data_IF_609405874639
#
_entry.id   IF_609405874639
#
_cell.length_a   1.000
_cell.length_b   1.000
_cell.length_c   1.000
_cell.angle_alpha   90.00
_cell.angle_beta   90.00
_cell.angle_gamma   90.00
#
_symmetry.space_group_name_H-M   'P 1'
#
loop_
_entity.id
_entity.type
_entity.pdbx_description
1 polymer ?
#
# COMPACT_ATOMS: atom_id res chain seq x y z
N UNK A 1 10.21 36.17 5.88
CA UNK A 1 10.73 35.14 5.67
C UNK A 1 8.77 34.68 6.34
N UNK A 2 8.28 33.56 5.48
CA UNK A 2 7.37 33.07 5.97
C UNK A 2 7.17 32.27 7.01
N UNK A 3 6.21 33.29 7.88
CA UNK A 3 6.01 32.57 9.08
C UNK A 3 4.88 31.58 9.16
N UNK A 4 4.03 31.16 8.09
CA UNK A 4 3.01 29.94 7.99
C UNK A 4 3.60 28.83 8.63
N UNK A 5 3.28 28.31 9.95
CA UNK A 5 3.12 26.81 10.15
C UNK A 5 2.79 26.19 9.09
N UNK A 6 3.39 24.88 8.57
CA UNK A 6 3.38 24.27 7.47
C UNK A 6 2.57 22.62 8.77
N UNK A 7 1.19 22.28 8.54
CA UNK A 7 0.59 21.41 9.33
C UNK A 7 0.68 20.43 8.39
N UNK A 8 0.98 19.21 9.54
CA UNK A 8 1.55 16.95 9.48
C UNK A 8 0.21 16.94 10.43
N UNK A 9 0.14 15.68 9.00
CA UNK A 9 -0.61 14.46 10.75
C UNK A 9 0.12 13.29 10.23
N UNK A 10 0.11 12.94 11.26
CA UNK A 10 0.89 11.16 11.27
C UNK A 10 -0.44 10.43 10.96
N UNK A 11 -0.27 9.60 10.06
CA UNK A 11 -1.42 8.10 10.34
C UNK A 11 -0.75 7.31 9.45
N UNK A 12 -1.30 6.00 9.44
CA UNK A 12 -0.96 4.65 8.82
C UNK A 12 -2.54 4.06 8.52
N UNK A 13 -2.17 2.95 7.43
CA UNK A 13 -2.92 2.12 7.19
C UNK A 13 -2.01 0.78 7.40
N UNK A 14 -2.64 -0.11 8.08
CA UNK A 14 -2.65 -1.20 9.25
C UNK A 14 -0.90 -1.05 9.05
N UNK A 15 -0.15 -0.18 9.95
CA UNK A 15 0.42 0.22 10.52
C UNK A 15 1.49 0.91 9.32
N UNK A 16 1.30 0.35 8.01
CA UNK A 16 2.09 0.91 6.98
C UNK A 16 1.87 2.71 7.37
N UNK A 17 3.47 3.63 7.41
CA UNK A 17 3.30 4.81 8.03
C UNK A 17 3.74 5.72 7.29
N UNK A 18 2.40 6.98 7.18
CA UNK A 18 2.88 8.24 6.41
C UNK A 18 3.30 9.51 7.02
N UNK A 19 3.57 10.45 6.95
CA UNK A 19 3.67 11.71 6.88
C UNK A 19 2.60 12.28 6.36
N UNK A 20 1.62 13.18 6.57
CA UNK A 20 0.33 13.77 5.49
C UNK A 20 0.63 15.36 5.89
N UNK A 21 1.08 15.88 4.24
CA UNK A 21 1.41 17.23 4.79
C UNK A 21 0.11 17.74 3.72
N UNK A 22 -0.96 18.14 4.23
CA UNK A 22 -2.22 18.72 3.82
C UNK A 22 -1.59 20.06 2.77
N UNK A 23 -1.63 20.45 1.50
CA UNK A 23 -1.39 21.68 0.29
C UNK A 23 -2.08 21.98 -0.20
N UNK A 24 -3.55 22.13 -0.59
CA UNK A 24 -4.61 22.20 -1.59
C UNK A 24 -3.94 23.43 -2.76
N UNK A 25 -3.18 23.87 -2.47
CA UNK A 25 -2.65 24.93 -3.37
C UNK A 25 -1.28 24.33 -4.34
N UNK A 26 -0.80 23.17 -3.85
CA UNK A 26 0.93 22.79 -4.45
C UNK A 26 1.65 23.72 -4.10
N UNK A 27 1.88 24.93 -2.70
CA UNK A 27 2.74 25.93 -2.49
C UNK A 27 3.88 25.69 -1.98
N UNK A 28 4.18 24.02 -1.01
CA UNK A 28 4.85 23.73 -0.28
C UNK A 28 5.76 23.29 -1.12
N UNK A 29 6.96 23.44 -1.49
CA UNK A 29 8.49 22.38 -1.96
C UNK A 29 8.32 21.64 -1.14
N UNK A 30 8.75 20.10 -1.54
CA UNK A 30 9.25 19.33 -0.82
C UNK A 30 10.02 18.40 -2.03
N UNK A 31 10.77 18.77 -1.94
CA UNK A 31 12.31 17.83 -2.47
C UNK A 31 12.82 16.64 -2.03
N UNK A 32 13.20 15.43 -2.47
CA UNK A 32 12.89 14.10 -2.40
C UNK A 32 13.80 14.49 -1.10
N UNK A 33 15.06 15.59 -0.42
CA UNK A 33 16.02 16.09 0.83
C UNK A 33 14.88 16.06 1.63
N UNK A 34 13.85 16.86 1.68
CA UNK A 34 13.11 17.13 2.43
C UNK A 34 12.35 15.98 3.14
N UNK A 35 11.90 15.44 2.16
CA UNK A 35 10.62 14.13 2.32
C UNK A 35 11.46 13.20 2.99
N UNK A 36 12.80 13.22 2.76
CA UNK A 36 13.92 11.96 3.21
C UNK A 36 14.19 12.03 4.48
N UNK A 37 14.16 13.43 5.09
CA UNK A 37 14.32 14.16 6.73
C UNK A 37 13.39 14.02 6.84
N UNK A 38 11.80 14.47 6.66
CA UNK A 38 10.67 14.33 7.38
C UNK A 38 10.59 12.56 7.70
N UNK A 39 10.41 12.03 6.81
CA UNK A 39 10.66 10.64 7.09
C UNK A 39 11.66 10.10 8.32
N UNK A 40 12.68 10.79 8.64
CA UNK A 40 13.85 10.36 9.40
C UNK A 40 13.02 9.95 10.99
N UNK A 41 13.25 8.65 11.27
CA UNK A 41 12.17 8.68 12.81
C UNK A 41 12.81 9.09 13.87
N UNK A 42 14.69 9.67 14.00
CA UNK A 42 15.01 10.36 14.73
C UNK A 42 15.25 12.18 14.40
N UNK A 43 15.44 12.05 13.55
CA UNK A 43 15.74 13.79 12.69
C UNK A 43 14.86 14.70 12.20
N UNK A 44 13.37 13.63 11.88
CA UNK A 44 11.63 14.12 11.40
C UNK A 44 11.05 13.91 12.40
N UNK A 45 10.05 13.33 12.05
CA UNK A 45 8.96 13.05 12.50
C UNK A 45 8.60 11.40 12.21
N UNK A 46 9.33 10.91 11.01
CA UNK A 46 9.14 9.72 10.94
C UNK A 46 7.99 9.20 9.63
N UNK A 47 8.35 8.19 9.06
CA UNK A 47 7.63 7.50 8.42
C UNK A 47 7.57 6.70 6.98
N UNK A 48 7.28 5.76 6.71
CA UNK A 48 7.27 5.33 5.14
C UNK A 48 7.37 5.48 3.79
N UNK A 49 6.68 6.93 4.03
CA UNK A 49 6.34 7.84 3.35
C UNK A 49 5.93 9.14 3.55
N UNK A 50 5.58 10.20 2.82
CA UNK A 50 4.78 11.29 2.49
C UNK A 50 4.11 11.17 1.72
N UNK A 51 2.73 11.51 2.46
CA UNK A 51 1.52 11.77 1.42
C UNK A 51 1.48 13.20 1.20
N UNK A 52 1.34 13.99 0.13
CA UNK A 52 1.33 15.28 -0.17
C UNK A 52 0.33 15.68 -0.75
N UNK A 53 -0.91 16.71 -0.09
CA UNK A 53 -2.80 16.32 -0.59
C UNK A 53 -2.37 17.22 -1.21
N UNK A 54 -2.71 17.70 -2.10
CA UNK A 54 -2.73 18.77 -3.23
C UNK A 54 -4.04 18.66 -4.18
N UNK A 55 -4.67 19.62 -4.32
CA UNK A 55 -5.46 19.40 -5.93
C UNK A 55 -4.90 19.45 -6.51
N UNK A 56 -5.42 18.25 -8.16
CA UNK A 56 -5.29 18.11 -9.29
C UNK A 56 -4.94 19.12 -9.82
N UNK A 57 -5.82 19.98 -9.60
CA UNK A 57 -5.66 21.29 -11.01
C UNK A 57 -4.18 21.92 -10.65
N UNK A 58 -3.74 22.19 -9.31
CA UNK A 58 -2.63 22.28 -9.50
C UNK A 58 -1.48 22.00 -8.93
N UNK A 59 -1.22 20.63 -9.02
CA UNK A 59 0.00 19.98 -9.10
C UNK A 59 0.13 19.63 -10.89
N UNK A 60 1.33 19.89 -11.26
CA UNK A 60 1.71 19.59 -13.07
C UNK A 60 1.33 18.36 -13.42
N UNK A 61 1.73 17.37 -12.72
CA UNK A 61 1.66 16.17 -13.09
C UNK A 61 0.34 15.50 -13.07
N UNK A 62 -0.24 15.84 -12.05
CA UNK A 62 -2.17 15.87 -12.22
C UNK A 62 -3.21 16.43 -12.65
N UNK A 63 -2.72 17.45 -13.17
CA UNK A 63 -3.47 18.25 -14.00
C UNK A 63 -4.34 17.93 -15.26
N UNK A 64 -4.13 16.67 -15.93
CA UNK A 64 -5.10 16.13 -17.11
C UNK A 64 -5.89 15.34 -16.27
N UNK A 65 -5.82 14.81 -15.19
CA UNK A 65 -6.84 13.85 -14.05
C UNK A 65 -7.49 14.62 -13.31
N UNK A 66 -7.46 16.19 -13.28
CA UNK A 66 -8.25 17.06 -12.51
C UNK A 66 -9.72 17.11 -12.73
N UNK A 67 -10.65 16.49 -14.05
CA UNK A 67 -11.95 16.34 -14.15
C UNK A 67 -12.27 15.57 -14.10
N UNK A 68 -11.26 14.18 -13.40
CA UNK A 68 -12.17 12.69 -13.28
C UNK A 68 -11.75 12.47 -11.76
N UNK A 69 -10.56 13.43 -11.17
CA UNK A 69 -10.48 13.40 -9.31
C UNK A 69 -10.07 14.31 -8.84
N UNK A 70 -10.42 14.97 -8.24
CA UNK A 70 -10.44 16.53 -7.47
C UNK A 70 -8.99 16.26 -6.80
N UNK A 71 -8.63 15.39 -6.03
CA UNK A 71 -7.19 15.23 -5.25
C UNK A 71 -6.59 14.32 -5.44
N UNK A 72 -5.16 15.24 -5.42
CA UNK A 72 -4.45 14.21 -6.32
C UNK A 72 -3.40 14.00 -5.05
N UNK A 73 -2.89 12.53 -4.68
CA UNK A 73 -1.99 12.15 -3.89
C UNK A 73 -0.57 11.93 -4.59
N UNK A 74 0.02 12.78 -3.85
CA UNK A 74 0.89 13.08 -4.60
C UNK A 74 2.27 11.95 -3.12
N UNK A 75 2.26 10.92 -3.69
CA UNK A 75 3.20 10.09 -2.62
C UNK A 75 4.20 9.70 -3.42
N UNK A 76 5.45 9.82 -1.99
CA UNK A 76 6.62 10.00 -2.13
C UNK A 76 7.50 8.59 -0.71
N UNK A 77 8.50 8.23 -1.05
CA UNK A 77 8.90 7.08 -0.37
C UNK A 77 9.47 7.67 0.74
N UNK A 78 9.93 6.90 1.82
CA UNK A 78 10.88 7.48 2.73
C UNK A 78 12.27 8.09 2.39
N UNK A 79 13.09 7.59 0.91
CA UNK A 79 14.16 7.98 0.61
C UNK A 79 13.69 9.28 -0.37
N UNK A 80 12.79 9.85 -0.32
CA UNK A 80 12.54 10.91 -1.21
C UNK A 80 12.13 10.64 -2.21
N UNK A 81 12.21 9.23 -2.94
CA UNK A 81 11.81 9.29 -4.50
C UNK A 81 10.13 8.88 -4.76
N UNK A 82 9.99 9.56 -6.19
CA UNK A 82 8.51 9.21 -6.55
C UNK A 82 8.38 7.93 -6.51
N UNK A 83 6.91 7.41 -5.93
CA UNK A 83 6.01 5.96 -6.04
C UNK A 83 4.73 6.32 -6.83
N UNK A 84 4.48 5.09 -7.74
CA UNK A 84 3.25 5.51 -8.35
C UNK A 84 2.16 5.10 -7.52
N UNK A 85 2.32 4.31 -6.94
CA UNK A 85 1.13 4.08 -5.96
C UNK A 85 1.12 3.51 -4.80
N UNK A 86 0.68 3.50 -3.62
CA UNK A 86 0.42 2.71 -2.20
C UNK A 86 -0.71 2.61 -2.11
N UNK A 87 -1.06 0.85 -2.00
CA UNK A 87 -2.56 0.59 -1.50
C UNK A 87 -3.37 1.08 -0.30
N UNK A 88 -2.18 1.30 0.70
CA UNK A 88 -2.20 1.75 2.42
C UNK A 88 -2.59 2.94 2.47
N UNK A 89 -1.47 3.81 1.37
CA UNK A 89 -1.54 5.27 1.43
C UNK A 89 -3.28 6.13 1.07
N UNK A 90 -3.21 5.26 0.06
CA UNK A 90 -4.65 5.64 -0.28
C UNK A 90 -5.67 5.51 0.39
N UNK A 91 -5.36 4.71 1.01
CA UNK A 91 -6.52 4.25 2.04
C UNK A 91 -6.51 5.71 3.09
N UNK A 92 -5.32 6.37 3.53
CA UNK A 92 -4.99 7.17 4.56
C UNK A 92 -5.83 8.49 4.10
N UNK A 93 -4.82 8.57 2.88
CA UNK A 93 -5.07 9.68 2.37
C UNK A 93 -6.38 10.04 2.06
N UNK A 94 -7.62 9.19 1.49
CA UNK A 94 -8.90 9.50 1.41
C UNK A 94 -9.72 9.41 3.64
N UNK A 95 -9.09 8.92 4.20
CA UNK A 95 -9.56 9.43 5.56
C UNK A 95 -9.12 10.58 6.09
N UNK A 96 -8.14 11.05 5.88
CA UNK A 96 -7.65 12.63 5.82
C UNK A 96 -8.52 13.31 5.67
N UNK A 97 -8.99 13.19 4.03
CA UNK A 97 -10.17 13.70 3.22
C UNK A 97 -11.09 14.22 4.02
N UNK A 98 -11.94 12.53 4.65
CA UNK A 98 -13.02 12.72 5.03
C UNK A 98 -13.13 13.43 6.43
N UNK A 99 -11.97 13.13 7.37
CA UNK A 99 -11.66 14.01 8.30
C UNK A 99 -11.66 15.29 8.65
N UNK A 100 -11.18 15.35 7.39
CA UNK A 100 -10.75 17.29 7.27
C UNK A 100 -11.92 18.32 6.77
N UNK A 101 -13.43 16.82 6.12
CA UNK A 101 -14.77 17.77 6.04
C UNK A 101 -14.22 18.05 4.34
N UNK A 102 -13.46 17.68 3.49
CA UNK A 102 -13.26 17.77 2.13
C UNK A 102 -13.99 16.57 1.34
N UNK A 103 -14.47 16.14 1.90
CA UNK A 103 -15.07 14.78 0.68
C UNK A 103 -16.23 13.87 2.04
N UNK A 104 -17.44 14.01 1.38
CA UNK A 104 -18.46 13.16 2.34
C UNK A 104 -17.96 11.50 1.83
N UNK A 105 -18.42 10.59 3.12
CA UNK A 105 -18.60 9.40 2.90
C UNK A 105 -19.14 8.81 1.29
N UNK A 106 -19.03 7.90 0.55
CA UNK A 106 -19.20 7.28 -0.26
C UNK A 106 -18.30 7.41 -1.65
N UNK A 107 -18.35 7.03 -2.75
CA UNK A 107 -17.34 7.24 -3.32
C UNK A 107 -16.61 8.54 -4.35
N UNK A 108 -15.39 7.66 -4.19
CA UNK A 108 -14.06 9.10 -4.40
C UNK A 108 -13.03 8.62 -5.34
N UNK A 109 -12.86 9.30 -6.11
CA UNK A 109 -11.86 9.65 -7.17
C UNK A 109 -10.67 10.19 -6.62
N UNK A 110 -9.61 9.12 -6.28
CA UNK A 110 -7.96 9.42 -5.94
C UNK A 110 -7.08 9.64 -7.49
N UNK A 111 -6.46 10.66 -7.70
CA UNK A 111 -5.08 10.88 -8.92
C UNK A 111 -4.42 10.67 -7.85
N UNK A 112 -3.49 9.50 -8.61
CA UNK A 112 -2.06 9.05 -8.21
C UNK A 112 -1.35 8.95 -9.42
N UNK A 113 -0.07 8.90 -9.24
CA UNK A 113 0.61 8.63 -10.21
C UNK A 113 0.69 7.52 -11.25
N UNK A 114 0.14 6.45 -10.23
CA UNK A 114 -0.77 5.06 -10.93
C UNK A 114 -2.13 5.05 -12.09
N UNK A 115 -2.32 6.39 -11.65
CA UNK A 115 -3.84 6.38 -12.69
C UNK A 115 -4.95 6.96 -11.55
N UNK A 116 -5.77 7.26 -12.19
CA UNK A 116 -6.93 7.62 -11.15
C UNK A 116 -7.66 5.87 -10.22
N UNK A 117 -7.35 6.35 -8.63
CA UNK A 117 -7.82 5.32 -8.19
C UNK A 117 -9.79 5.12 -7.49
N UNK A 118 -10.43 4.18 -7.92
CA UNK A 118 -11.87 4.05 -7.13
C UNK A 118 -11.67 3.43 -5.33
N UNK A 119 -12.16 4.82 -4.88
CA UNK A 119 -12.22 4.66 -3.36
C UNK A 119 -13.83 4.63 -2.86
N UNK A 120 -14.05 3.49 -1.79
CA UNK A 120 -15.35 3.76 -1.20
C UNK A 120 -14.57 4.03 0.32
N UNK A 121 -15.70 4.70 0.87
CA UNK A 121 -15.56 5.08 2.04
C UNK A 121 -16.95 4.81 3.06
N UNK A 122 -17.27 3.63 3.37
CA UNK A 122 -18.39 3.42 4.22
C UNK A 122 -18.80 4.01 5.77
N UNK A 123 -19.85 4.13 6.07
CA UNK A 123 -20.38 4.75 7.22
C UNK A 123 -19.84 4.31 8.41
N UNK A 124 -19.02 3.08 8.54
CA UNK A 124 -18.26 2.10 9.50
C UNK A 124 -17.09 3.17 9.53
N UNK A 125 -16.56 3.71 8.57
CA UNK A 125 -15.00 4.25 8.46
C UNK A 125 -14.18 3.32 8.02
N UNK A 126 -14.39 1.89 6.95
CA UNK A 126 -13.84 1.01 6.37
C UNK A 126 -13.63 1.73 5.02
N UNK A 127 -12.21 1.94 4.49
CA UNK A 127 -11.97 2.29 3.49
C UNK A 127 -11.96 1.01 2.70
N UNK A 128 -12.24 1.24 1.11
CA UNK A 128 -12.16 0.32 0.10
C UNK A 128 -11.49 1.06 -1.12
N UNK A 129 -10.35 0.41 -1.61
CA UNK A 129 -9.42 0.58 -2.94
C UNK A 129 -9.35 -0.03 -4.00
N UNK A 130 -9.82 0.08 -5.02
CA UNK A 130 -9.82 -0.46 -6.45
C UNK A 130 -8.37 -0.92 -6.34
N UNK A 131 -7.26 -2.16 -6.14
CA UNK A 131 -6.59 -2.30 -6.62
C UNK A 131 -6.14 -2.48 -8.03
N UNK A 132 -7.06 -2.66 -9.32
CA UNK A 132 -6.67 -3.42 -10.42
C UNK A 132 -6.80 -4.34 -10.57
N UNK A 133 -6.92 -5.20 -11.80
CA UNK A 133 -6.76 -6.62 -12.06
C UNK A 133 -5.66 -7.33 -11.39
N UNK A 134 -6.11 -8.58 -11.11
CA UNK A 134 -4.93 -9.28 -11.24
C UNK A 134 -4.56 -9.98 -12.10
N UNK A 135 -2.94 -10.87 -12.63
CA UNK A 135 -2.45 -11.48 -13.27
C UNK A 135 -2.12 -13.04 -12.76
N UNK A 136 -2.30 -13.85 -13.06
CA UNK A 136 -1.72 -15.37 -12.80
C UNK A 136 -0.72 -16.01 -13.94
N UNK A 137 0.59 -15.43 -13.58
CA UNK A 137 1.70 -16.52 -14.32
C UNK A 137 1.37 -17.52 -14.56
N UNK A 138 2.01 -18.46 -15.25
CA UNK A 138 1.83 -19.92 -14.74
C UNK A 138 2.89 -20.55 -14.44
N UNK A 139 3.87 -19.91 -13.97
CA UNK A 139 5.17 -20.36 -14.00
C UNK A 139 5.46 -20.92 -12.80
N UNK A 140 6.00 -21.98 -12.06
CA UNK A 140 6.07 -22.28 -10.94
C UNK A 140 7.41 -22.10 -10.22
N UNK A 141 7.20 -21.67 -9.22
CA UNK A 141 8.21 -20.86 -8.36
C UNK A 141 8.31 -21.56 -7.49
N UNK A 142 9.79 -22.10 -6.81
CA UNK A 142 10.10 -22.80 -5.05
C UNK A 142 10.59 -21.36 -4.86
N UNK A 143 9.88 -21.34 -3.01
CA UNK A 143 10.73 -20.37 -1.91
C UNK A 143 11.20 -21.04 -1.35
N UNK A 144 12.39 -20.64 -1.05
CA UNK A 144 13.10 -21.13 0.37
C UNK A 144 13.61 -20.80 1.47
N UNK A 145 13.58 -20.97 2.52
CA UNK A 145 13.95 -20.47 4.09
C UNK A 145 15.13 -21.26 4.85
N UNK A 146 15.70 -21.28 5.37
CA UNK A 146 16.86 -22.47 6.06
C UNK A 146 16.58 -23.93 5.54
N UNK A 147 16.61 -23.85 4.49
CA UNK A 147 17.00 -25.56 3.92
C UNK A 147 15.15 -26.11 3.98
N UNK A 148 14.03 -25.28 4.02
CA UNK A 148 12.45 -25.96 4.16
C UNK A 148 12.42 -24.86 2.65
N UNK A 149 11.73 -25.95 1.96
CA UNK A 149 11.11 -25.27 0.18
C UNK A 149 9.59 -25.63 0.47
N UNK A 150 8.77 -24.51 0.05
CA UNK A 150 7.61 -24.50 -0.74
C UNK A 150 7.26 -24.00 -1.70
N UNK A 151 6.35 -25.14 -2.56
CA UNK A 151 5.90 -24.56 -4.23
C UNK A 151 5.07 -22.63 -3.55
N UNK A 152 5.23 -22.23 -4.50
CA UNK A 152 4.87 -20.81 -3.96
C UNK A 152 4.25 -20.49 -5.70
N UNK A 153 3.31 -19.39 -5.53
CA UNK A 153 1.86 -18.99 -6.18
C UNK A 153 2.46 -18.36 -7.04
N UNK A 154 2.85 -17.86 -8.50
CA UNK A 154 2.96 -16.91 -8.63
C UNK A 154 1.95 -15.61 -9.05
N UNK A 155 1.55 -14.86 -8.72
CA UNK A 155 0.62 -13.41 -8.66
C UNK A 155 1.15 -12.08 -8.98
N UNK A 156 0.88 -11.60 -9.91
CA UNK A 156 0.68 -10.04 -10.53
C UNK A 156 -0.72 -9.14 -10.26
N UNK A 157 0.18 -8.08 -9.12
CA UNK A 157 -0.87 -7.00 -8.97
C UNK A 157 -0.55 -5.84 -9.37
N UNK A 158 0.25 -5.69 -10.71
CA UNK A 158 1.10 -4.38 -10.90
C UNK A 158 2.93 -4.58 -10.53
N UNK A 159 2.68 -5.50 -9.80
CA UNK A 159 4.30 -6.10 -9.25
C UNK A 159 4.14 -7.15 -9.00
N UNK A 160 5.47 -8.47 -8.96
CA UNK A 160 5.62 -9.48 -9.12
C UNK A 160 5.14 -10.15 -6.94
N UNK A 161 4.56 -10.93 -6.71
CA UNK A 161 4.04 -11.65 -5.51
C UNK A 161 4.53 -13.22 -6.44
N UNK A 162 5.44 -13.83 -5.24
CA UNK A 162 5.36 -15.30 -4.77
C UNK A 162 4.29 -15.78 -3.94
N UNK A 163 3.61 -16.11 -3.46
CA UNK A 163 2.72 -16.63 -2.45
C UNK A 163 2.95 -18.47 -1.69
N UNK A 164 3.99 -18.05 -0.82
CA UNK A 164 4.21 -19.70 -0.32
C UNK A 164 3.13 -19.95 0.93
N UNK A 165 2.25 -20.87 1.31
CA UNK A 165 1.53 -22.01 1.75
C UNK A 165 2.43 -22.59 2.77
N UNK A 166 2.30 -22.18 4.15
CA UNK A 166 3.47 -22.70 5.03
C UNK A 166 2.54 -23.31 6.08
N UNK A 167 3.46 -24.22 6.97
CA UNK A 167 2.46 -24.62 8.25
C UNK A 167 2.29 -23.50 9.38
N UNK A 168 3.51 -22.66 9.83
CA UNK A 168 3.96 -21.58 10.61
C UNK A 168 4.61 -20.38 9.81
N UNK A 169 3.90 -19.38 10.54
CA UNK A 169 4.68 -18.23 10.06
C UNK A 169 6.11 -18.04 10.75
N UNK A 170 6.09 -18.70 11.57
CA UNK A 170 7.82 -18.89 12.34
C UNK A 170 8.85 -19.80 10.73
N UNK A 171 8.42 -20.23 10.12
CA UNK A 171 8.87 -20.84 9.04
C UNK A 171 9.40 -19.36 7.88
N UNK A 172 8.43 -18.72 7.97
CA UNK A 172 9.51 -17.46 7.32
C UNK A 172 10.78 -17.14 7.35
N UNK A 173 11.15 -17.32 8.52
CA UNK A 173 12.70 -16.88 8.94
C UNK A 173 12.64 -15.14 9.56
N UNK A 174 14.22 -14.84 8.63
CA UNK A 174 14.72 -13.81 8.88
C UNK A 174 14.17 -12.76 7.32
N UNK A 175 12.91 -12.43 7.42
CA UNK A 175 12.52 -11.38 6.02
C UNK A 175 13.22 -10.23 5.80
N UNK A 176 14.30 -9.32 6.56
CA UNK A 176 14.48 -8.41 5.83
C UNK A 176 15.87 -8.90 5.10
N UNK A 177 16.57 -9.84 5.09
CA UNK A 177 17.01 -10.80 3.66
C UNK A 177 15.89 -11.45 3.04
N UNK A 178 16.24 -10.96 1.66
CA UNK A 178 15.43 -11.77 0.66
C UNK A 178 15.63 -13.34 0.67
N UNK A 179 14.37 -14.24 0.80
CA UNK A 179 14.32 -15.64 0.80
C UNK A 179 14.87 -15.83 -0.88
N UNK A 180 15.65 -17.39 -0.43
CA UNK A 180 16.05 -17.85 -1.76
C UNK A 180 14.51 -18.47 -2.87
N UNK A 181 14.52 -18.16 -3.89
CA UNK A 181 13.94 -18.46 -4.97
C UNK A 181 14.18 -19.47 -6.42
N UNK A 182 13.59 -20.03 -6.89
CA UNK A 182 13.70 -20.81 -7.80
C UNK A 182 12.09 -21.03 -8.66
N UNK A 183 12.87 -20.80 -10.49
CA UNK A 183 14.03 -20.14 -10.96
C UNK A 183 14.45 -19.07 -10.72
N UNK A 184 15.35 -18.28 -10.99
CA UNK A 184 15.60 -17.39 -10.96
C UNK A 184 14.99 -16.02 -11.48
N UNK A 185 15.19 -16.57 -13.39
CA UNK A 185 14.51 -16.15 -13.96
C UNK A 185 13.46 -15.61 -14.47
N UNK A 186 12.40 -16.34 -13.37
CA UNK A 186 10.67 -16.10 -13.28
C UNK A 186 10.80 -14.76 -12.98
N UNK A 187 11.81 -14.15 -12.00
CA UNK A 187 11.68 -12.91 -11.07
C UNK A 187 13.00 -11.91 -11.61
N UNK A 188 13.24 -11.42 -12.78
CA UNK A 188 14.77 -10.96 -13.00
C UNK A 188 14.74 -9.88 -12.20
N UNK A 189 14.20 -8.89 -11.77
CA UNK A 189 14.19 -7.84 -10.94
C UNK A 189 13.79 -8.04 -9.09
N UNK A 190 13.70 -9.13 -9.41
CA UNK A 190 13.18 -9.59 -7.83
C UNK A 190 11.30 -9.41 -7.62
N UNK A 191 11.20 -10.22 -6.39
CA UNK A 191 9.95 -10.27 -5.94
C UNK A 191 9.52 -9.94 -4.59
N UNK A 192 8.06 -9.55 -4.17
CA UNK A 192 7.44 -10.11 -3.35
C UNK A 192 7.20 -11.23 -3.04
N UNK A 193 7.65 -11.64 -1.97
CA UNK A 193 7.28 -13.27 -1.22
C UNK A 193 6.82 -13.14 0.25
N UNK A 194 5.24 -13.74 0.01
CA UNK A 194 4.22 -13.67 1.11
C UNK A 194 4.49 -15.74 2.00
N UNK A 195 4.52 -15.37 2.84
CA UNK A 195 4.09 -16.89 4.08
C UNK A 195 2.79 -16.57 4.52
N UNK A 196 2.12 -17.69 4.42
CA UNK A 196 0.91 -17.63 4.24
C UNK A 196 0.56 -18.92 5.44
N UNK A 197 -0.57 -18.75 6.30
CA UNK A 197 -0.85 -19.71 7.14
C UNK A 197 -2.19 -19.51 7.13
N UNK A 198 -3.06 -20.63 7.09
CA UNK A 198 -4.75 -20.59 7.75
C UNK A 198 -5.20 -20.01 9.08
N UNK A 199 -6.04 -19.65 8.86
CA UNK A 199 -6.43 -18.80 10.10
C UNK A 199 -8.41 -19.70 10.28
N UNK A 200 -9.00 -19.88 9.41
CA UNK A 200 -10.13 -20.60 8.92
C UNK A 200 -10.65 -20.71 7.73
N UNK A 201 -12.24 -20.61 7.32
CA UNK A 201 -12.72 -20.50 6.48
C UNK A 201 -12.41 -19.02 5.61
N UNK A 202 -11.79 -19.38 4.68
CA UNK A 202 -11.34 -17.75 3.91
C UNK A 202 -10.95 -16.28 4.76
N UNK A 203 -9.44 -16.63 5.70
CA UNK A 203 -9.12 -16.27 6.78
C UNK A 203 -7.70 -16.94 6.82
N UNK A 204 -7.16 -15.92 6.28
CA UNK A 204 -5.31 -16.51 6.16
C UNK A 204 -4.47 -15.46 7.01
N UNK A 205 -3.58 -15.72 7.75
CA UNK A 205 -2.32 -14.79 8.07
C UNK A 205 -1.43 -14.84 7.40
N UNK A 206 -0.07 -13.83 7.51
CA UNK A 206 0.84 -13.50 6.61
C UNK A 206 2.04 -12.64 7.06
N UNK A 207 2.80 -12.98 6.51
CA UNK A 207 4.26 -12.52 6.92
C UNK A 207 5.21 -12.11 5.35
N UNK A 208 5.58 -10.83 5.24
CA UNK A 208 6.10 -10.44 3.62
C UNK A 208 7.45 -10.33 3.71
N UNK A 209 8.19 -10.46 2.61
CA UNK A 209 9.48 -9.71 2.50
C UNK A 209 9.07 -9.17 1.25
N UNK A 210 8.98 -7.83 1.09
CA UNK A 210 9.05 -6.65 0.24
C UNK A 210 10.44 -6.73 -0.69
N UNK A 211 10.48 -6.59 -1.62
CA UNK A 211 11.38 -6.08 -2.63
C UNK A 211 11.89 -5.38 -2.38
N UNK A 212 13.16 -5.06 -1.93
CA UNK A 212 13.74 -3.29 -1.62
C UNK A 212 13.55 -2.89 -0.60
N UNK A 213 12.66 -3.78 0.86
CA UNK A 213 12.24 -3.02 1.67
C UNK A 213 12.60 -4.01 2.55
N UNK A 214 12.24 -5.18 2.51
CA UNK A 214 12.75 -6.57 3.68
C UNK A 214 11.30 -6.69 4.27
N UNK A 215 11.54 -7.23 5.57
CA UNK A 215 10.11 -7.19 6.22
C UNK A 215 8.90 -6.09 6.50
N UNK A 216 7.97 -5.64 6.25
CA UNK A 216 7.54 -5.12 6.46
C UNK A 216 5.85 -5.55 7.68
N UNK A 217 5.13 -4.13 7.74
CA UNK A 217 4.38 -4.82 8.46
C UNK A 217 3.22 -4.85 7.99
N UNK A 218 2.90 -4.41 6.85
CA UNK A 218 1.53 -4.54 5.40
C UNK A 218 2.29 -4.22 4.04
N UNK A 219 1.62 -5.28 3.31
CA UNK A 219 1.54 -5.05 2.00
C UNK A 219 0.65 -5.33 1.31
N UNK A 220 -0.12 -4.10 1.19
CA UNK A 220 -1.62 -4.00 0.21
C UNK A 220 -1.82 -4.67 -0.77
N UNK A 221 -0.58 -4.53 -1.93
CA UNK A 221 -0.83 -5.77 -3.13
C UNK A 221 -0.24 -7.14 -2.82
N UNK A 222 0.71 -7.44 -1.78
CA UNK A 222 1.05 -8.48 -1.15
C UNK A 222 -0.60 -9.55 -0.81
N UNK A 223 -1.55 -8.38 0.37
CA UNK A 223 -2.45 -9.21 1.11
C UNK A 223 -3.22 -9.60 -0.65
N UNK A 224 -3.17 -8.54 -1.53
CA UNK A 224 -3.79 -8.96 -2.75
C UNK A 224 -3.73 -10.65 -3.48
N UNK A 225 -2.27 -10.52 -3.95
CA UNK A 225 -1.88 -11.53 -4.06
C UNK A 225 -2.45 -12.76 -3.20
N UNK A 226 -2.07 -12.69 -1.69
CA UNK A 226 -2.34 -14.02 -0.84
C UNK A 226 -4.22 -14.24 -1.10
N UNK A 227 -5.20 -13.26 -1.13
CA UNK A 227 -6.13 -13.53 -1.59
C UNK A 227 -6.45 -14.32 -2.66
N UNK A 228 -5.84 -14.06 -3.53
CA UNK A 228 -6.14 -14.77 -5.27
C UNK A 228 -5.24 -16.18 -5.27
N UNK A 229 -4.39 -16.12 -4.93
CA UNK A 229 -3.86 -17.45 -4.43
C UNK A 229 -4.20 -18.68 -3.08
N UNK A 230 -5.04 -18.04 -2.33
CA UNK A 230 -6.02 -18.72 -1.39
C UNK A 230 -7.20 -19.25 -2.25
N UNK A 231 -7.80 -17.91 -2.64
CA UNK A 231 -9.62 -18.37 -3.68
C UNK A 231 -8.94 -19.91 -4.74
N UNK A 232 -7.87 -19.47 -5.22
CA UNK A 232 -7.35 -20.45 -6.15
C UNK A 232 -6.99 -22.10 -5.40
N UNK A 233 -6.14 -21.83 -4.11
CA UNK A 233 -5.74 -23.21 -3.75
C UNK A 233 -7.41 -23.86 -3.11
N UNK A 234 -8.39 -23.30 -2.36
CA UNK A 234 -9.61 -23.52 -1.67
C UNK A 234 -10.57 -23.92 -3.16
N UNK A 235 -10.19 -23.81 -4.29
CA UNK A 235 -10.80 -24.24 -5.71
C UNK A 235 -12.26 -23.22 -6.05
N UNK A 236 -11.92 -21.82 -5.30
CA UNK A 236 -13.05 -20.68 -4.88
C UNK A 236 -12.67 -19.49 -6.39
N UNK A 237 -11.99 -20.19 -7.70
CA UNK A 237 -11.86 -19.12 -8.79
C UNK A 237 -12.95 -18.23 -8.84
N UNK A 238 -13.63 -17.02 -8.97
CA UNK A 238 -14.52 -16.32 -9.24
C UNK A 238 -14.72 -16.22 -11.05
N UNK A 239 -13.83 -16.65 -11.70
CA UNK A 239 -14.33 -16.69 -13.28
C UNK A 239 -14.25 -17.94 -13.25
N UNK A 240 -14.61 -19.09 -12.47
CA UNK A 240 -14.78 -19.89 -12.53
C UNK A 240 -16.19 -19.97 -11.94
N UNK A 241 -16.37 -19.50 -11.20
CA UNK A 241 -17.51 -20.10 -10.03
C UNK A 241 -19.03 -18.98 -10.15
N UNK A 242 -17.78 -17.92 -11.33
CA UNK A 242 -18.82 -16.81 -11.56
C UNK A 242 -19.50 -15.34 -10.52
N UNK A 243 -19.29 -15.78 -9.46
CA UNK A 243 -19.42 -15.09 -8.08
C UNK A 243 -18.14 -14.31 -7.32
N UNK A 244 -18.02 -12.97 -7.13
CA UNK A 244 -16.91 -12.46 -6.09
C UNK A 244 -16.44 -13.58 -4.76
N UNK A 245 -15.52 -13.66 -4.54
CA UNK A 245 -14.62 -14.42 -3.53
C UNK A 245 -14.14 -12.89 -2.92
N UNK A 246 -14.44 -13.32 -1.30
CA UNK A 246 -14.00 -12.53 -0.04
C UNK A 246 -12.82 -13.24 0.71
N UNK A 247 -11.50 -12.83 0.82
CA UNK A 247 -10.93 -13.21 2.14
C UNK A 247 -10.30 -11.82 3.19
N UNK A 248 -10.34 -12.21 4.54
CA UNK A 248 -10.00 -11.74 5.44
C UNK A 248 -8.17 -12.31 5.34
N UNK A 249 -7.35 -11.18 4.99
CA UNK A 249 -5.75 -11.60 5.56
C UNK A 249 -5.01 -10.69 6.47
N UNK A 250 -4.53 -11.45 7.68
CA UNK A 250 -4.36 -10.82 8.69
C UNK A 250 -2.98 -10.88 8.20
N UNK A 251 -1.87 -9.49 8.76
CA UNK A 251 -0.68 -9.04 8.61
C UNK A 251 -0.05 -8.69 9.93
N UNK A 252 1.45 -8.63 10.11
CA UNK A 252 1.49 -8.23 11.33
C UNK A 252 1.34 -6.43 11.68
N UNK A 253 0.56 -6.10 10.96
CA UNK A 253 0.27 -4.73 11.25
C UNK A 253 -1.25 -4.19 11.40
N UNK A 254 -2.27 -5.25 10.81
CA UNK A 254 -3.89 -5.62 11.17
C UNK A 254 -3.79 -6.10 10.35
N UNK A 255 -5.55 -6.34 10.01
CA UNK A 255 -6.27 -6.87 8.98
C UNK A 255 -6.54 -6.27 8.12
N UNK A 256 -6.69 -6.71 6.51
CA UNK A 256 -7.08 -6.40 5.54
C UNK A 256 -8.38 -7.25 4.88
N UNK A 257 -9.00 -6.71 4.28
CA UNK A 257 -10.27 -7.95 3.75
C UNK A 257 -10.30 -7.79 2.13
N UNK A 258 -10.18 -8.63 1.31
CA UNK A 258 -9.88 -8.30 -0.02
C UNK A 258 -11.03 -9.45 -0.77
N UNK A 259 -11.33 -8.64 -2.13
CA UNK A 259 -12.69 -9.26 -2.56
C UNK A 259 -11.76 -9.17 -4.35
N UNK A 260 -11.84 -10.13 -4.87
CA UNK A 260 -11.98 -10.94 -6.08
C UNK A 260 -13.18 -11.06 -7.12
N UNK A 261 -13.52 -9.90 -7.71
CA UNK A 261 -14.63 -10.25 -8.61
C UNK A 261 -14.31 -11.07 -9.61
N UNK A 262 -15.66 -11.52 -10.70
CA UNK A 262 -15.09 -12.71 -11.63
C UNK A 262 -14.64 -12.28 -13.23
N UNK A 263 -14.50 -10.72 -13.10
CA UNK A 263 -13.10 -10.53 -14.40
C UNK A 263 -11.80 -10.06 -13.54
N UNK A 264 -11.73 -10.09 -12.53
CA UNK A 264 -10.04 -10.34 -12.50
C UNK A 264 -10.10 -9.40 -11.25
N UNK A 265 -10.76 -8.01 -11.50
CA UNK A 265 -11.27 -7.09 -10.66
C UNK A 265 -10.64 -7.13 -9.25
N UNK A 266 -9.57 -7.08 -8.67
CA UNK A 266 -9.70 -6.98 -7.00
C UNK A 266 -9.87 -5.31 -5.93
N UNK A 267 -10.46 -5.86 -4.97
CA UNK A 267 -11.00 -4.67 -4.24
C UNK A 267 -10.24 -5.08 -2.77
N UNK A 268 -9.21 -3.84 -1.58
CA UNK A 268 -9.18 -3.95 -1.48
C UNK A 268 -9.53 -3.10 0.22
N UNK A 269 -10.07 -3.49 1.32
CA UNK A 269 -11.23 -2.88 2.64
C UNK A 269 -9.85 -3.32 3.60
N UNK A 270 -9.54 -1.83 4.00
CA UNK A 270 -9.28 -1.71 5.59
C UNK A 270 -9.39 -0.72 6.69
N UNK A 271 -8.91 -0.91 7.28
CA UNK A 271 -8.67 0.53 8.33
C UNK A 271 -7.42 1.78 7.71
N UNK A 272 -7.59 2.62 8.41
CA UNK A 272 -6.68 3.90 8.26
C UNK A 272 -6.53 4.49 9.16
N UNK A 273 -5.74 4.96 9.86
CA UNK A 273 -6.32 5.60 11.02
C UNK A 273 -5.06 7.28 11.47
N UNK A 274 -5.68 7.86 11.45
CA UNK A 274 -4.40 9.45 12.07
C UNK A 274 -4.68 9.43 13.39
N UNK A 275 -2.99 9.30 13.75
CA UNK A 275 -2.46 9.06 15.00
C UNK A 275 -1.90 10.24 16.06
N UNK A 276 -1.64 11.51 14.48
CA UNK A 276 -1.05 12.95 15.49
C UNK A 276 -1.52 13.82 14.37
N UNK A 277 -1.53 14.92 14.92
CA UNK A 277 -1.44 16.16 14.16
C UNK A 277 -0.44 17.13 14.71
N UNK A 278 -0.23 18.05 14.71
CA UNK A 278 1.17 19.21 14.70
C UNK A 278 1.16 20.10 13.40
N UNK A 279 2.49 20.70 13.31
CA UNK A 279 2.89 21.58 12.54
C UNK A 279 4.61 22.04 12.93
N UNK A 280 4.73 21.55 11.63
CA UNK A 280 6.59 21.52 11.00
C UNK A 280 7.10 23.03 11.07
N UNK A 281 8.21 22.73 11.95
CA UNK A 281 8.85 24.21 11.90
C UNK A 281 9.55 24.83 10.41
N UNK A 282 9.08 25.91 10.47
CA UNK A 282 9.51 26.58 8.86
C UNK A 282 11.00 26.51 8.86
N UNK A 283 11.58 27.15 9.87
CA UNK A 283 13.05 27.50 10.11
C UNK A 283 13.78 25.91 10.05
N UNK A 284 13.15 24.93 10.88
CA UNK A 284 13.45 23.33 10.24
C UNK A 284 13.79 23.02 9.07
N UNK A 285 12.90 23.24 8.63
CA UNK A 285 12.44 22.87 6.53
C UNK A 285 13.09 23.62 6.00
N UNK A 286 13.13 24.95 6.20
CA UNK A 286 14.33 25.68 5.10
C UNK A 286 15.49 25.29 5.21
N UNK A 287 16.04 25.19 6.34
CA UNK A 287 17.29 24.11 6.43
C UNK A 287 17.34 23.27 5.75
N UNK A 288 16.31 22.05 5.62
CA UNK A 288 16.77 20.93 5.15
C UNK A 288 16.66 21.14 3.23
N UNK A 289 15.87 22.13 2.91
CA UNK A 289 15.78 22.13 1.47
C UNK A 289 17.33 22.73 1.05
N UNK A 290 17.67 24.02 1.80
CA UNK A 290 18.85 24.74 1.22
C UNK A 290 18.56 26.21 0.89
#
# INVERSE_FOLDING_TARGET
MSTSQIAFLKGHGTENDFVIVPDPGNAIDLPAAAVARLCDRRAGIGGDGVLHVVRSAAHPEARTMAAEAEWFMDYRNADGTIAEMCGNGVRVFAHYLLRAGLVEEGDLAVATRGGVKQVHIAEDGSITVSMGRRLLPEEQVTVTVDGRSWPARNVNMGNPHAVAFVEDLAHAGDLYAAPEFAPAAVYPDGVNIEFVVDRGPRHVAMRVHERGSGETRSCGTGACAVAVAAARRDGADPALTGSPVTYTVDLPGGTLVITEHPDGAIEMTGPAVIVAEGFIDPLWLETVIG
#
